data_IF_355264247761
#
_entry.id   IF_355264247761
#
_cell.length_a   1.000
_cell.length_b   1.000
_cell.length_c   1.000
_cell.angle_alpha   90.00
_cell.angle_beta   90.00
_cell.angle_gamma   90.00
#
_symmetry.space_group_name_H-M   'P 1'
#
loop_
_entity.id
_entity.type
_entity.pdbx_description
1 polymer ?
#
# COMPACT_ATOMS: atom_id res chain seq x y z
N UNK A 1 37.99 17.82 -26.69
CA UNK A 1 37.67 19.18 -25.80
C UNK A 1 36.55 18.88 -25.46
N UNK A 2 35.65 18.64 -24.19
CA UNK A 2 34.48 18.06 -23.71
C UNK A 2 33.79 19.39 -23.50
N UNK A 3 33.19 20.14 -24.27
CA UNK A 3 32.09 21.29 -24.60
C UNK A 3 31.19 21.10 -23.62
N UNK A 4 31.16 21.63 -21.92
CA UNK A 4 30.40 21.11 -21.08
C UNK A 4 28.93 22.31 -21.11
N UNK A 5 27.85 21.48 -20.35
CA UNK A 5 26.83 21.69 -20.89
C UNK A 5 26.32 23.22 -19.69
N UNK A 6 27.07 24.13 -19.25
CA UNK A 6 27.20 24.71 -17.94
C UNK A 6 27.02 26.38 -18.83
N UNK A 7 27.21 26.37 -19.74
CA UNK A 7 27.15 28.15 -20.48
C UNK A 7 25.82 28.61 -21.40
N UNK A 8 24.32 28.13 -20.70
CA UNK A 8 23.48 28.01 -21.37
C UNK A 8 22.69 28.70 -19.83
N UNK A 9 23.42 29.52 -18.90
CA UNK A 9 22.65 30.15 -17.73
C UNK A 9 22.84 31.74 -17.67
N UNK A 10 23.47 32.48 -18.35
CA UNK A 10 23.84 33.87 -18.17
C UNK A 10 23.04 34.66 -19.02
N UNK A 11 22.45 34.24 -20.09
CA UNK A 11 21.82 34.68 -20.90
C UNK A 11 20.55 35.04 -21.30
N UNK A 12 19.70 34.33 -20.06
CA UNK A 12 18.35 34.65 -20.32
C UNK A 12 17.60 35.70 -19.74
N UNK A 13 16.99 36.44 -20.67
CA UNK A 13 15.95 37.28 -19.95
C UNK A 13 15.27 37.74 -18.92
N UNK A 14 15.58 38.57 -17.91
CA UNK A 14 14.55 38.67 -16.36
C UNK A 14 13.38 38.08 -16.72
N UNK A 15 12.61 38.53 -17.85
CA UNK A 15 11.63 37.81 -18.23
C UNK A 15 11.26 36.15 -18.45
N UNK A 16 11.85 35.68 -19.25
CA UNK A 16 11.91 34.32 -19.39
C UNK A 16 11.95 33.46 -17.98
N UNK A 17 13.27 33.98 -16.88
CA UNK A 17 13.12 33.10 -15.97
C UNK A 17 12.03 33.48 -14.96
N UNK A 18 11.33 34.63 -15.44
CA UNK A 18 10.33 34.71 -14.41
C UNK A 18 8.70 34.16 -15.06
N UNK A 19 8.68 34.07 -16.35
CA UNK A 19 7.58 32.85 -16.99
C UNK A 19 7.93 31.65 -16.65
N UNK A 20 8.95 31.26 -16.66
CA UNK A 20 9.47 29.73 -16.37
C UNK A 20 9.47 29.53 -14.89
N UNK A 21 9.94 30.68 -13.92
CA UNK A 21 9.41 30.74 -12.84
C UNK A 21 7.55 30.24 -12.31
N UNK A 22 6.95 30.87 -13.33
CA UNK A 22 5.44 30.89 -13.34
C UNK A 22 5.14 30.02 -13.33
N UNK A 23 5.54 29.12 -14.72
CA UNK A 23 5.07 28.02 -15.62
C UNK A 23 5.31 26.92 -14.44
N UNK A 24 6.74 27.26 -14.06
CA UNK A 24 6.76 25.92 -12.52
C UNK A 24 5.82 25.68 -11.60
N UNK A 25 5.67 27.33 -11.00
CA UNK A 25 4.51 27.09 -9.85
C UNK A 25 3.26 26.80 -10.54
N UNK A 26 3.12 27.36 -12.09
CA UNK A 26 1.47 26.98 -12.35
C UNK A 26 1.56 25.36 -12.99
N UNK A 27 2.75 24.73 -13.32
CA UNK A 27 2.62 23.16 -13.21
C UNK A 27 3.03 22.34 -11.81
N UNK A 28 3.39 23.22 -10.90
CA UNK A 28 4.27 22.58 -9.50
C UNK A 28 2.25 22.95 -8.38
N UNK A 29 1.61 23.26 -8.88
CA UNK A 29 0.79 23.69 -7.82
C UNK A 29 -0.75 22.90 -8.08
N UNK A 30 0.21 21.35 -8.02
CA UNK A 30 -1.36 20.43 -7.66
C UNK A 30 -0.95 20.19 -6.24
N UNK A 31 -1.81 20.07 -5.88
CA UNK A 31 -2.44 19.75 -4.44
C UNK A 31 -2.03 19.12 -4.10
N UNK A 32 -0.80 18.38 -3.62
CA UNK A 32 -0.61 16.94 -3.10
C UNK A 32 -1.99 16.42 -2.42
N UNK A 33 -1.85 15.28 -3.04
CA UNK A 33 -2.86 14.41 -2.39
C UNK A 33 -3.25 14.47 -0.59
N UNK A 34 -3.88 14.77 0.01
CA UNK A 34 -4.61 14.09 1.93
C UNK A 34 -4.54 12.91 2.09
N UNK A 35 -3.84 11.89 2.63
CA UNK A 35 -3.88 10.36 2.80
C UNK A 35 -3.63 10.02 3.75
N UNK A 36 -4.80 9.25 4.07
CA UNK A 36 -4.71 8.71 5.36
C UNK A 36 -4.28 7.11 5.16
N UNK A 37 -3.51 6.62 6.00
CA UNK A 37 -2.54 5.90 5.97
C UNK A 37 -2.98 4.97 7.90
N UNK A 38 -3.73 3.61 7.13
CA UNK A 38 -4.02 3.07 8.75
C UNK A 38 -3.20 1.78 8.74
N UNK A 39 -2.71 1.82 9.70
CA UNK A 39 -1.68 0.59 10.48
C UNK A 39 -2.47 -0.48 11.09
N UNK A 40 -2.71 -1.82 10.46
CA UNK A 40 -2.91 -2.66 11.63
C UNK A 40 -1.95 -3.52 12.09
N UNK A 41 -2.03 -2.94 13.57
CA UNK A 41 -0.78 -4.03 14.41
C UNK A 41 -1.52 -4.73 15.36
N UNK A 42 -0.54 -5.84 15.60
CA UNK A 42 -1.50 -6.54 16.60
C UNK A 42 -0.21 -7.50 16.87
N UNK A 43 -0.18 -8.26 18.38
CA UNK A 43 0.81 -9.23 18.69
C UNK A 43 0.47 -9.69 19.77
N UNK A 44 1.19 -11.51 19.95
CA UNK A 44 0.51 -12.33 20.46
C UNK A 44 -0.15 -13.80 19.80
N UNK A 45 -0.37 -14.98 20.63
CA UNK A 45 -0.87 -16.06 20.01
C UNK A 45 -2.33 -15.24 19.66
N UNK A 46 -2.89 -15.98 18.79
CA UNK A 46 -4.89 -15.99 18.25
C UNK A 46 -4.82 -17.98 17.89
N UNK A 47 -5.87 -17.67 18.65
CA UNK A 47 -6.68 -19.04 18.08
C UNK A 47 -6.25 -19.91 16.31
N UNK A 48 -6.77 -18.50 15.92
CA UNK A 48 -6.90 -18.68 14.10
C UNK A 48 -5.72 -18.26 13.59
N UNK A 49 -4.89 -17.26 14.23
CA UNK A 49 -3.91 -16.51 13.04
C UNK A 49 -2.69 -17.74 13.66
N UNK A 50 -1.82 -17.64 12.87
CA UNK A 50 -0.31 -18.23 12.65
C UNK A 50 0.60 -17.29 12.08
N UNK A 51 1.56 -16.77 12.63
CA UNK A 51 2.55 -15.53 11.69
C UNK A 51 3.43 -14.71 12.83
N UNK A 52 4.39 -14.69 12.35
CA UNK A 52 5.69 -13.58 13.10
C UNK A 52 4.97 -12.94 14.44
N UNK A 53 3.98 -12.12 14.45
CA UNK A 53 3.48 -11.50 15.24
C UNK A 53 2.51 -12.16 16.72
N UNK A 54 2.84 -13.46 16.44
CA UNK A 54 2.21 -14.51 17.50
C UNK A 54 3.78 -14.93 18.04
N UNK A 55 4.50 -15.30 17.51
CA UNK A 55 5.82 -15.77 17.97
C UNK A 55 6.98 -15.67 18.25
N UNK A 56 7.12 -14.27 17.25
CA UNK A 56 8.83 -13.59 17.39
C UNK A 56 8.55 -12.18 18.57
N UNK A 57 10.08 -11.98 19.21
CA UNK A 57 10.83 -11.36 19.95
C UNK A 57 9.52 -10.26 19.89
N UNK A 58 9.34 -9.71 20.92
CA UNK A 58 8.40 -8.34 20.70
C UNK A 58 9.35 -7.38 20.71
N UNK A 59 10.43 -7.32 21.14
CA UNK A 59 11.55 -5.98 20.58
C UNK A 59 11.76 -6.03 18.93
N UNK A 60 12.17 -7.00 18.32
CA UNK A 60 12.12 -7.01 16.82
C UNK A 60 10.62 -7.05 16.37
N UNK A 61 9.79 -7.41 16.99
CA UNK A 61 8.34 -7.33 16.01
C UNK A 61 7.91 -5.81 16.09
N UNK A 62 7.95 -5.24 17.56
CA UNK A 62 8.34 -3.70 17.93
C UNK A 62 9.05 -2.62 16.67
N UNK A 63 10.20 -3.02 16.76
CA UNK A 63 11.30 -2.69 15.95
C UNK A 63 10.97 -2.57 14.29
N UNK A 64 9.96 -3.53 13.67
CA UNK A 64 9.37 -3.72 12.25
C UNK A 64 8.11 -2.88 12.21
N UNK A 65 6.86 -2.87 12.83
CA UNK A 65 6.17 -1.93 13.11
C UNK A 65 6.48 -0.49 12.90
N UNK A 66 7.95 0.09 14.12
CA UNK A 66 8.28 1.62 13.32
C UNK A 66 8.88 1.64 12.17
N UNK A 67 9.57 0.88 11.72
CA UNK A 67 9.77 0.77 10.88
C UNK A 67 8.65 1.17 9.52
N UNK A 68 7.53 0.68 9.49
CA UNK A 68 6.54 0.72 8.66
C UNK A 68 6.31 2.15 8.38
N UNK A 69 5.63 2.35 9.93
CA UNK A 69 5.64 3.90 10.26
C UNK A 69 6.64 4.66 9.94
N UNK A 70 7.73 4.93 10.22
CA UNK A 70 8.46 5.65 9.37
C UNK A 70 8.64 5.89 8.25
N UNK A 71 8.62 4.55 7.35
CA UNK A 71 8.01 4.69 5.99
C UNK A 71 7.26 5.72 5.71
N UNK A 72 6.12 4.99 5.98
CA UNK A 72 5.04 6.04 5.59
C UNK A 72 4.78 7.30 5.89
N UNK A 73 5.74 7.90 6.80
CA UNK A 73 6.14 9.54 7.35
C UNK A 73 6.46 9.94 6.01
N UNK A 74 6.86 9.25 5.19
CA UNK A 74 8.23 9.68 4.01
C UNK A 74 6.59 10.30 3.26
N UNK A 75 5.65 9.97 2.64
CA UNK A 75 4.45 10.47 2.06
C UNK A 75 4.39 11.79 2.24
N UNK A 76 4.45 12.58 1.89
CA UNK A 76 3.88 13.71 2.07
C UNK A 76 2.43 13.79 2.44
N UNK A 77 2.28 14.94 3.51
CA UNK A 77 0.53 14.92 3.21
C UNK A 77 -0.28 14.08 4.23
N UNK A 78 0.45 12.63 5.10
CA UNK A 78 0.35 11.78 5.25
C UNK A 78 -0.84 12.20 7.06
N UNK A 79 -1.83 11.62 7.41
CA UNK A 79 -1.78 11.23 8.44
C UNK A 79 -1.79 9.45 8.75
N UNK A 80 -1.46 9.35 9.65
CA UNK A 80 -0.81 7.78 9.84
C UNK A 80 -1.59 7.85 11.57
N UNK A 81 -2.84 6.19 11.45
CA UNK A 81 -3.42 5.88 12.60
C UNK A 81 -2.93 4.26 12.63
N UNK A 82 -2.85 4.04 13.72
CA UNK A 82 -2.67 3.10 14.27
C UNK A 82 -3.42 2.29 14.92
N UNK A 83 -4.61 0.91 14.53
CA UNK A 83 -5.25 0.64 14.54
C UNK A 83 -4.81 -0.71 14.92
N UNK A 84 -5.26 -1.16 16.37
CA UNK A 84 -5.33 -1.99 17.29
C UNK A 84 -5.75 -2.73 18.31
N UNK A 85 -5.49 -3.19 19.26
CA UNK A 85 -5.71 -4.07 20.57
C UNK A 85 -5.38 -3.98 21.85
N UNK A 86 -5.77 -3.08 22.47
CA UNK A 86 -5.00 -2.16 23.41
C UNK A 86 -3.44 -3.14 24.40
N UNK A 87 -3.93 -4.35 24.49
CA UNK A 87 -3.56 -4.90 25.91
C UNK A 87 -2.51 -5.85 24.56
N UNK A 88 -2.77 -6.10 23.44
CA UNK A 88 -1.65 -6.63 22.82
C UNK A 88 -0.85 -5.98 21.37
N UNK A 89 -0.93 -4.27 21.71
CA UNK A 89 -0.54 -3.59 20.88
C UNK A 89 1.19 -3.72 21.35
N UNK A 90 2.22 -3.25 20.89
CA UNK A 90 3.43 -3.19 21.31
C UNK A 90 3.81 -1.75 20.61
N UNK A 91 3.35 -0.93 20.37
CA UNK A 91 3.25 0.43 19.49
C UNK A 91 1.78 1.54 20.59
N UNK A 92 1.55 2.64 20.57
CA UNK A 92 0.78 3.27 20.90
C UNK A 92 -0.29 3.08 19.43
N UNK A 93 -1.53 2.65 20.09
CA UNK A 93 -2.60 2.66 18.84
C UNK A 93 -3.37 3.95 18.78
N UNK A 94 -3.55 4.45 17.42
CA UNK A 94 -4.91 5.67 17.74
C UNK A 94 -6.47 5.37 17.81
N UNK A 95 -6.35 3.66 17.24
CA UNK A 95 -7.79 3.26 17.43
C UNK A 95 -7.76 1.63 17.93
N UNK A 96 -8.89 1.72 18.94
CA UNK A 96 -8.61 0.43 19.99
C UNK A 96 -9.88 -0.32 19.15
N UNK A 97 -9.68 -1.47 18.72
CA UNK A 97 -10.35 -2.45 18.11
C UNK A 97 -10.51 -3.91 19.40
N UNK A 98 -10.09 -3.66 20.54
CA UNK A 98 -10.74 -4.77 21.49
C UNK A 98 -11.50 -5.08 21.42
N UNK A 99 -12.72 -4.93 21.13
CA UNK A 99 -14.35 -5.38 20.99
C UNK A 99 -14.09 -6.55 20.09
N UNK A 100 -13.47 -6.57 18.98
CA UNK A 100 -13.59 -7.39 18.58
C UNK A 100 -13.33 -8.99 18.47
N UNK A 101 -12.71 -9.19 19.71
CA UNK A 101 -12.33 -10.44 20.55
C UNK A 101 -11.25 -11.49 19.82
N UNK A 102 -11.30 -11.62 18.26
CA UNK A 102 -10.69 -12.11 17.09
C UNK A 102 -9.89 -11.30 16.28
N UNK A 103 -8.56 -11.63 16.45
CA UNK A 103 -7.37 -9.90 16.11
C UNK A 103 -7.47 -10.65 14.30
N UNK A 104 -7.66 -11.30 13.70
CA UNK A 104 -7.99 -11.91 12.84
C UNK A 104 -8.96 -11.17 12.04
N UNK A 105 -9.98 -10.49 12.57
CA UNK A 105 -11.16 -9.82 12.07
C UNK A 105 -10.30 -8.06 11.81
N UNK A 106 -9.41 -7.79 12.33
CA UNK A 106 -8.39 -6.46 12.88
C UNK A 106 -8.56 -5.75 11.36
N UNK A 107 -8.34 -6.33 10.28
CA UNK A 107 -8.54 -5.78 8.84
C UNK A 107 -9.52 -5.60 8.30
N UNK A 108 -10.54 -6.04 8.88
CA UNK A 108 -12.20 -5.83 8.46
C UNK A 108 -12.62 -4.76 9.30
N UNK A 109 -12.35 -4.47 10.54
CA UNK A 109 -13.00 -3.52 10.85
C UNK A 109 -11.84 -2.13 11.23
N UNK A 110 -10.82 -2.53 10.52
CA UNK A 110 -10.01 -1.12 10.53
C UNK A 110 -9.85 -0.50 9.12
N UNK A 111 -10.73 -1.70 8.03
CA UNK A 111 -11.24 -0.66 6.30
C UNK A 111 -12.67 0.04 6.37
N UNK A 112 -13.64 -0.58 7.44
CA UNK A 112 -14.93 -0.42 7.89
C UNK A 112 -15.12 1.32 8.66
N UNK A 113 -13.75 1.52 9.58
CA UNK A 113 -13.52 2.73 10.02
C UNK A 113 -13.20 3.53 8.88
N UNK A 114 -12.11 2.74 8.38
CA UNK A 114 -11.39 4.06 7.10
C UNK A 114 -12.31 4.19 6.04
N UNK A 115 -13.18 3.27 5.91
CA UNK A 115 -14.33 3.95 5.19
C UNK A 115 -14.98 5.04 5.43
N UNK A 116 -15.66 5.15 6.76
CA UNK A 116 -16.05 6.22 7.34
C UNK A 116 -15.63 7.33 7.22
N UNK A 117 -14.35 7.35 7.13
CA UNK A 117 -13.76 8.97 6.54
C UNK A 117 -13.19 9.04 5.45
N UNK A 118 -13.81 8.06 4.09
CA UNK A 118 -14.06 8.79 2.76
C UNK A 118 -13.94 9.67 2.28
N UNK A 119 -14.62 10.85 3.06
CA UNK A 119 -14.89 12.17 2.40
C UNK A 119 -14.05 13.07 3.12
N UNK A 120 -12.72 12.61 4.03
CA UNK A 120 -11.89 13.95 4.66
C UNK A 120 -10.00 13.92 3.71
N UNK A 121 -9.97 12.27 2.91
CA UNK A 121 -9.04 12.37 2.38
C UNK A 121 -9.09 11.89 1.06
N UNK A 122 -7.95 12.39 -0.07
CA UNK A 122 -7.77 12.11 -1.45
C UNK A 122 -7.47 10.57 -1.70
N UNK A 123 -6.57 9.81 -0.89
CA UNK A 123 -6.17 8.64 -0.92
C UNK A 123 -6.32 7.93 0.74
N UNK A 124 -6.29 6.82 0.71
CA UNK A 124 -6.57 5.73 1.51
C UNK A 124 -5.57 4.77 1.39
N UNK A 125 -4.82 4.56 2.21
CA UNK A 125 -3.54 3.26 3.22
C UNK A 125 -4.32 2.00 3.97
N UNK A 126 -4.32 1.08 3.44
CA UNK A 126 -4.82 0.18 4.95
C UNK A 126 -3.58 -0.75 4.55
N UNK A 127 -3.16 -1.42 5.66
CA UNK A 127 -1.80 -1.67 5.14
C UNK A 127 -1.09 -2.98 7.18
N UNK A 128 -0.72 -3.88 6.52
CA UNK A 128 -0.15 -4.90 7.44
C UNK A 128 0.91 -4.23 8.50
N UNK A 129 1.48 -4.14 9.25
CA UNK A 129 2.10 -3.94 10.16
C UNK A 129 3.80 -4.21 10.28
N UNK A 130 3.61 -5.67 9.05
CA UNK A 130 5.23 -5.62 8.80
C UNK A 130 5.39 -5.16 6.92
N UNK A 131 4.67 -4.71 6.29
CA UNK A 131 4.51 -4.33 4.60
C UNK A 131 5.16 -2.80 4.56
N UNK A 132 6.20 -3.09 4.02
CA UNK A 132 6.75 -1.16 3.86
C UNK A 132 6.24 -0.96 2.33
N UNK A 133 5.64 0.15 2.45
CA UNK A 133 4.84 0.86 1.33
C UNK A 133 6.12 2.16 1.07
N UNK A 134 7.09 2.20 -0.03
CA UNK A 134 7.68 3.29 -0.30
C UNK A 134 6.83 3.75 -0.78
N UNK A 135 7.21 6.14 -0.51
CA UNK A 135 7.06 6.68 -1.23
C UNK A 135 6.76 6.72 -3.03
N UNK A 136 7.91 6.15 -3.11
CA UNK A 136 8.18 6.24 -5.31
C UNK A 136 6.91 5.13 -5.36
N UNK A 137 6.85 3.91 -4.94
CA UNK A 137 5.61 2.94 -5.02
C UNK A 137 4.02 3.70 -5.06
N UNK A 138 3.67 4.49 -3.94
CA UNK A 138 2.49 5.17 -3.60
C UNK A 138 2.47 6.60 -4.75
N UNK A 139 3.27 7.19 -5.08
CA UNK A 139 3.25 7.88 -5.93
C UNK A 139 2.89 7.38 -7.50
N UNK A 140 3.38 6.17 -8.16
CA UNK A 140 3.46 5.56 -9.02
C UNK A 140 1.42 5.33 -8.91
N UNK A 141 0.79 4.73 -7.78
CA UNK A 141 0.00 4.43 -7.73
C UNK A 141 -1.34 5.86 -8.22
N UNK A 142 -0.46 6.88 -7.28
CA UNK A 142 -1.43 7.95 -7.59
C UNK A 142 -1.23 8.11 -8.90
N UNK A 143 -0.36 8.40 -9.63
CA UNK A 143 -0.23 8.58 -11.37
C UNK A 143 -1.03 7.42 -11.63
N UNK A 144 -1.08 6.34 -11.69
CA UNK A 144 -1.55 5.35 -12.67
C UNK A 144 -3.17 5.78 -12.51
N UNK A 145 -3.90 6.19 -11.21
CA UNK A 145 -5.10 6.63 -10.99
C UNK A 145 -5.57 7.59 -12.00
N UNK A 146 -4.69 8.87 -12.51
CA UNK A 146 -5.15 10.09 -12.73
C UNK A 146 -5.57 9.09 -14.32
N UNK A 147 -5.35 8.44 -15.28
CA UNK A 147 -5.41 8.10 -16.26
C UNK A 147 -6.10 6.49 -16.52
N UNK A 148 -6.20 5.94 -15.24
CA UNK A 148 -7.11 4.27 -15.49
C UNK A 148 -8.45 4.56 -15.50
N UNK A 149 -9.32 3.43 -15.43
CA UNK A 149 -10.23 3.47 -15.03
C UNK A 149 -10.63 3.39 -13.57
N UNK A 150 -12.00 3.97 -13.02
CA UNK A 150 -11.78 3.15 -11.28
C UNK A 150 -11.89 2.03 -11.03
N UNK A 151 -12.05 1.04 -11.92
CA UNK A 151 -12.11 -0.17 -11.27
C UNK A 151 -10.76 -1.00 -11.71
N UNK A 152 -9.85 -0.42 -12.09
CA UNK A 152 -8.26 -0.67 -11.99
C UNK A 152 -6.94 -0.20 -11.42
N UNK A 153 -6.50 -1.12 -10.98
CA UNK A 153 -5.87 -0.76 -9.01
C UNK A 153 -4.40 -1.05 -9.67
N UNK A 154 -2.86 0.13 -9.59
CA UNK A 154 -1.61 -0.75 -9.77
C UNK A 154 -0.96 -1.05 -8.78
N UNK A 155 -1.41 -2.52 -8.52
CA UNK A 155 -1.12 -3.01 -6.94
C UNK A 155 0.58 -3.59 -7.40
N UNK A 156 0.95 -3.19 -6.01
CA UNK A 156 2.67 -3.67 -5.77
C UNK A 156 2.63 -5.28 -6.19
N UNK A 157 3.84 -5.61 -6.27
CA UNK A 157 4.36 -7.11 -5.93
C UNK A 157 4.62 -7.13 -4.67
N UNK A 158 4.20 -8.32 -3.44
CA UNK A 158 4.71 -8.22 -2.53
C UNK A 158 5.98 -9.28 -2.52
N UNK A 159 7.06 -8.59 -2.21
CA UNK A 159 8.52 -8.88 -1.99
C UNK A 159 9.32 -9.19 -1.25
N UNK A 160 10.04 -10.47 -0.57
CA UNK A 160 10.73 -10.74 0.32
C UNK A 160 11.97 -11.12 -0.14
N UNK A 161 13.11 -10.56 0.55
CA UNK A 161 14.05 -10.81 0.68
C UNK A 161 14.87 -12.06 1.68
N UNK A 162 15.71 -13.24 1.00
CA UNK A 162 16.17 -13.74 1.69
C UNK A 162 17.99 -14.18 1.53
N UNK A 163 18.53 -13.62 2.31
CA UNK A 163 19.91 -13.17 2.09
C UNK A 163 20.30 -12.37 0.48
N UNK A 164 20.49 -13.12 -0.48
CA UNK A 164 20.66 -12.54 -2.06
C UNK A 164 19.18 -12.82 -2.57
N UNK A 165 18.53 -13.35 -2.05
CA UNK A 165 17.79 -13.50 -3.43
C UNK A 165 15.57 -13.33 -3.37
N UNK A 166 15.67 -12.17 -3.92
CA UNK A 166 14.19 -11.57 -4.33
C UNK A 166 13.04 -12.49 -4.50
N UNK A 167 12.19 -12.45 -4.25
CA UNK A 167 10.74 -13.10 -4.80
C UNK A 167 9.74 -12.61 -4.47
N UNK A 168 8.35 -12.84 -4.93
CA UNK A 168 7.38 -12.45 -4.76
C UNK A 168 6.57 -13.68 -4.65
N UNK A 169 6.12 -12.95 -2.84
CA UNK A 169 5.61 -13.93 -1.65
C UNK A 169 4.43 -14.63 -2.45
N UNK A 170 3.56 -13.49 -2.91
CA UNK A 170 2.29 -14.01 -3.44
C UNK A 170 2.23 -14.99 -4.35
N UNK A 171 3.22 -14.68 -5.61
CA UNK A 171 3.29 -15.99 -6.61
C UNK A 171 4.05 -16.95 -6.26
N UNK A 172 4.84 -16.82 -5.16
CA UNK A 172 5.22 -18.23 -4.27
C UNK A 172 3.80 -19.05 -3.82
N UNK A 173 3.28 -18.29 -3.23
CA UNK A 173 2.21 -19.06 -2.42
C UNK A 173 1.27 -19.49 -3.25
N UNK A 174 0.89 -18.92 -4.30
CA UNK A 174 -0.12 -18.98 -5.79
C UNK A 174 0.18 -18.59 -6.58
N UNK A 175 0.79 -19.33 -7.62
CA UNK A 175 1.60 -19.05 -9.15
C UNK A 175 0.56 -18.94 -10.06
N UNK A 176 0.35 -17.53 -11.04
CA UNK A 176 -0.05 -17.82 -12.19
C UNK A 176 -1.12 -16.74 -12.64
N UNK A 177 -1.12 -16.36 -14.03
CA UNK A 177 -1.26 -14.79 -14.51
C UNK A 177 -2.38 -14.81 -15.18
N UNK A 178 -3.79 -14.31 -15.37
CA UNK A 178 -4.44 -14.18 -16.63
C UNK A 178 -3.67 -13.74 -17.94
N UNK A 179 -5.08 -14.05 -18.72
CA UNK A 179 -4.69 -13.29 -20.23
C UNK A 179 -4.95 -11.94 -20.30
N UNK A 180 -5.39 -11.23 -19.06
CA UNK A 180 -5.45 -9.19 -18.68
C UNK A 180 -4.20 -9.17 -18.53
N UNK A 181 -3.64 -8.40 -19.63
CA UNK A 181 -2.84 -7.68 -19.68
C UNK A 181 -3.08 -6.17 -20.13
N UNK A 182 -1.78 -5.40 -20.04
CA UNK A 182 -1.99 -3.76 -19.92
C UNK A 182 -0.19 -3.22 -20.05
N UNK A 183 -0.33 -2.47 -20.72
CA UNK A 183 1.06 -1.49 -21.14
C UNK A 183 0.52 -0.41 -20.36
N UNK A 184 1.61 0.14 -18.93
CA UNK A 184 1.60 1.69 -18.90
C UNK A 184 3.52 2.36 -18.02
N UNK A 185 3.29 2.90 -18.66
CA UNK A 185 4.60 3.42 -18.08
C UNK A 185 5.78 2.55 -18.75
N UNK A 186 6.19 1.84 -19.83
CA UNK A 186 6.67 0.99 -20.25
C UNK A 186 6.85 -0.12 -19.27
N UNK A 187 5.80 -0.37 -18.49
CA UNK A 187 5.94 -1.58 -17.54
C UNK A 187 4.71 -2.44 -18.20
N UNK A 188 5.11 -3.76 -18.57
CA UNK A 188 4.27 -4.76 -18.94
C UNK A 188 3.02 -5.55 -17.69
N UNK A 189 1.86 -4.58 -17.60
CA UNK A 189 1.39 -5.38 -16.76
C UNK A 189 0.30 -6.68 -16.45
N UNK A 190 -0.02 -7.62 -15.97
CA UNK A 190 -0.82 -8.41 -15.70
C UNK A 190 -1.54 -8.31 -14.83
N UNK A 191 -2.69 -9.27 -14.79
CA UNK A 191 -3.78 -9.86 -13.60
C UNK A 191 -2.88 -10.74 -12.69
N UNK A 192 -2.62 -10.95 -11.49
CA UNK A 192 -2.11 -12.08 -11.01
C UNK A 192 -3.42 -13.28 -10.53
N UNK A 193 -3.24 -14.63 -10.32
CA UNK A 193 -4.80 -15.29 -10.10
C UNK A 193 -4.50 -14.96 -8.65
N UNK A 194 -3.77 -14.88 -8.00
CA UNK A 194 -3.72 -14.58 -6.70
C UNK A 194 -4.25 -12.90 -6.45
N UNK A 195 -5.38 -12.78 -5.75
CA UNK A 195 -6.03 -11.50 -4.93
C UNK A 195 -5.14 -11.31 -3.70
N UNK A 196 -4.47 -12.09 -3.09
CA UNK A 196 -3.96 -11.73 -1.57
C UNK A 196 -3.46 -10.62 -2.00
N UNK A 197 -3.24 -9.96 -0.71
CA UNK A 197 -2.62 -8.73 -0.92
C UNK A 197 -2.16 -8.59 0.91
N UNK A 198 -1.14 -7.38 1.45
CA UNK A 198 -0.79 -7.30 2.66
C UNK A 198 -0.86 -5.63 2.78
N UNK A 199 -1.87 -5.06 1.34
CA UNK A 199 -1.76 -3.52 1.33
C UNK A 199 -3.24 -3.18 0.37
N UNK A 200 -3.96 -2.03 0.98
CA UNK A 200 -5.17 -1.60 0.44
C UNK A 200 -4.29 -0.04 -0.37
N UNK A 201 -4.28 0.07 -1.56
CA UNK A 201 -4.22 1.44 -1.84
C UNK A 201 -5.28 2.02 -2.73
N UNK A 202 -6.15 3.01 -2.43
CA UNK A 202 -7.15 3.56 -3.11
C UNK A 202 -6.98 4.84 -3.05
N UNK A 203 -7.65 5.38 -4.60
CA UNK A 203 -8.16 6.70 -4.13
C UNK A 203 -9.55 7.27 -3.66
N UNK A 204 -9.76 8.31 -3.02
CA UNK A 204 -11.37 8.56 -2.30
C UNK A 204 -12.49 7.46 -3.60
N UNK A 205 -12.42 8.18 -4.44
CA UNK A 205 -13.28 7.72 -5.90
C UNK A 205 -13.23 5.98 -5.81
N UNK A 206 -11.78 5.22 -5.68
CA UNK A 206 -12.02 3.72 -6.12
C UNK A 206 -12.62 3.31 -4.47
N UNK A 207 -11.89 3.96 -2.94
CA UNK A 207 -12.87 3.18 -2.07
C UNK A 207 -14.42 3.29 -1.98
N UNK A 208 -14.83 4.63 -2.46
CA UNK A 208 -16.72 4.78 -2.67
C UNK A 208 -17.11 3.96 -3.40
N UNK A 209 -16.09 3.60 -4.65
CA UNK A 209 -16.82 2.84 -5.54
C UNK A 209 -16.52 0.98 -4.70
N UNK A 210 -15.40 1.03 -4.36
CA UNK A 210 -15.22 -0.51 -3.47
C UNK A 210 -16.99 -0.71 -2.54
N UNK A 211 -16.68 0.36 -1.64
CA UNK A 211 -17.78 0.25 -0.34
C UNK A 211 -19.28 -0.31 -1.41
N UNK A 212 -19.28 0.90 -2.62
CA UNK A 212 -20.70 0.08 -2.82
C UNK A 212 -20.70 -1.26 -3.78
N UNK A 213 -19.95 -1.97 -3.78
CA UNK A 213 -20.04 -3.09 -4.49
C UNK A 213 -19.75 -4.11 -3.78
N UNK A 214 -19.40 -3.92 -2.72
CA UNK A 214 -18.83 -5.01 -1.54
C UNK A 214 -19.63 -4.93 -0.18
N UNK A 215 -19.54 -6.46 0.75
CA UNK A 215 -20.35 -5.68 1.99
C UNK A 215 -19.46 -5.73 2.72
N UNK A 216 -19.25 -4.68 3.47
CA UNK A 216 -18.24 -4.33 4.18
C UNK A 216 -18.08 -4.78 5.66
N UNK A 217 -19.31 -5.69 5.59
CA UNK A 217 -19.95 -6.26 7.47
C UNK A 217 -19.62 -7.96 7.19
N UNK A 218 -19.42 -8.60 5.34
CA UNK A 218 -18.73 -9.74 5.71
C UNK A 218 -17.46 -10.35 6.60
N UNK A 219 -17.71 -11.39 7.09
CA UNK A 219 -16.41 -11.45 8.30
C UNK A 219 -15.82 -13.01 7.57
N UNK A 220 -15.88 -13.37 6.15
CA UNK A 220 -16.07 -14.96 5.73
C UNK A 220 -14.56 -15.30 4.91
N UNK A 221 -14.06 -16.30 4.90
CA UNK A 221 -12.69 -16.64 4.22
C UNK A 221 -13.02 -16.67 3.13
N UNK A 222 -12.06 -15.71 2.55
CA UNK A 222 -12.59 -15.57 0.92
C UNK A 222 -10.99 -16.77 0.46
N UNK A 223 -9.59 -16.00 0.73
CA UNK A 223 -8.53 -16.49 0.91
C UNK A 223 -7.31 -16.94 2.01
N UNK A 224 -6.82 -17.72 2.23
CA UNK A 224 -6.21 -18.13 3.28
C UNK A 224 -6.38 -17.75 4.74
N UNK A 225 -6.09 -16.91 5.55
CA UNK A 225 -6.59 -16.57 6.94
C UNK A 225 -7.78 -15.19 6.37
N UNK A 226 -8.11 -15.17 7.39
CA UNK A 226 -9.39 -13.38 7.68
C UNK A 226 -9.01 -12.42 7.44
N UNK A 227 -7.49 -12.03 7.88
CA UNK A 227 -6.83 -10.78 7.39
C UNK A 227 -6.51 -10.97 5.90
N UNK A 228 -6.06 -11.98 5.21
CA UNK A 228 -6.41 -12.08 4.00
C UNK A 228 -6.99 -11.86 2.82
N UNK A 229 -8.45 -12.30 3.45
CA UNK A 229 -9.81 -12.37 3.02
C UNK A 229 -10.06 -11.01 2.89
N UNK A 230 -10.20 -10.06 4.08
CA UNK A 230 -10.53 -8.67 4.26
C UNK A 230 -9.73 -7.93 2.96
N UNK A 231 -8.82 -8.07 2.89
CA UNK A 231 -8.25 -7.32 1.42
C UNK A 231 -8.61 -7.77 0.17
N UNK A 232 -9.20 -9.36 0.06
CA UNK A 232 -9.67 -9.87 -1.09
C UNK A 232 -10.87 -9.41 -1.32
N UNK A 233 -11.67 -9.36 -0.26
CA UNK A 233 -13.16 -8.78 -0.46
C UNK A 233 -12.77 -7.22 -0.94
N UNK A 234 -12.20 -6.62 -0.20
CA UNK A 234 -11.97 -5.29 -0.61
C UNK A 234 -11.79 -4.77 -2.02
N UNK A 235 -11.14 -5.63 -2.50
CA UNK A 235 -10.01 -5.68 -4.05
C UNK A 235 -11.40 -6.43 -4.78
N UNK A 236 -12.07 -7.06 -4.81
CA UNK A 236 -12.87 -7.88 -5.13
C UNK A 236 -13.50 -7.01 -6.76
N UNK A 237 -13.75 -5.85 -6.64
CA UNK A 237 -14.07 -5.09 -7.57
C UNK A 237 -13.34 -4.35 -8.70
N UNK A 238 -11.99 -4.89 -8.35
CA UNK A 238 -11.22 -4.53 -9.57
C UNK A 238 -10.44 -5.53 -9.80
N UNK A 239 -9.97 -4.83 -11.13
CA UNK A 239 -8.89 -5.43 -11.63
C UNK A 239 -7.32 -4.98 -11.46
N UNK A 240 -6.62 -5.83 -10.62
CA UNK A 240 -5.69 -5.60 -9.80
C UNK A 240 -4.23 -6.36 -10.96
N UNK A 241 -3.72 -4.74 -11.20
CA UNK A 241 -2.68 -5.12 -12.54
C UNK A 241 -1.30 -4.84 -11.46
N UNK A 242 -0.69 -6.11 -11.97
CA UNK A 242 0.57 -6.11 -10.89
C UNK A 242 1.83 -6.25 -11.99
N UNK A 243 3.19 -5.76 -12.11
CA UNK A 243 4.18 -5.48 -12.87
C UNK A 243 4.70 -6.93 -13.03
N UNK A 244 4.21 -7.47 -14.12
CA UNK A 244 4.48 -8.89 -14.80
C UNK A 244 6.32 -9.41 -15.66
N UNK A 245 7.02 -8.16 -15.85
CA UNK A 245 8.19 -8.22 -16.65
C UNK A 245 9.45 -8.31 -15.23
N UNK A 246 8.89 -7.02 -14.66
CA UNK A 246 10.17 -7.09 -13.46
C UNK A 246 9.17 -7.05 -12.17
N UNK A 247 9.19 -7.76 -11.34
CA UNK A 247 8.25 -8.19 -10.39
C UNK A 247 8.58 -7.37 -9.20
N UNK A 248 10.19 -6.56 -9.22
CA UNK A 248 10.79 -5.68 -8.19
C UNK A 248 10.73 -3.95 -8.62
N UNK A 249 9.90 -4.04 -9.74
CA UNK A 249 9.92 -2.73 -10.45
C UNK A 249 8.67 -1.23 -9.91
N UNK A 250 7.48 -2.15 -9.44
CA UNK A 250 6.33 -1.69 -8.76
C UNK A 250 6.31 -2.78 -7.27
N UNK A 251 6.74 -2.46 -6.24
CA UNK A 251 6.86 -3.66 -5.24
C UNK A 251 6.81 -2.80 -3.76
N UNK A 252 5.86 -3.67 -2.54
CA UNK A 252 5.94 -3.72 -1.31
C UNK A 252 7.28 -4.59 -0.88
N UNK A 253 7.63 -4.19 0.34
CA UNK A 253 8.93 -5.36 0.86
C UNK A 253 7.67 -5.63 2.47
N UNK A 254 7.62 -6.96 2.18
CA UNK A 254 7.62 -7.96 3.59
C UNK A 254 8.44 -8.35 4.16
N UNK A 255 8.58 -7.88 5.52
CA UNK A 255 9.49 -7.90 6.67
C UNK A 255 9.18 -9.15 7.58
N UNK A 256 8.23 -10.36 7.23
CA UNK A 256 8.33 -11.17 8.13
C UNK A 256 8.92 -12.38 7.67
N UNK A 257 9.49 -12.40 6.37
CA UNK A 257 10.82 -13.40 6.06
C UNK A 257 9.09 -14.81 5.95
N UNK A 258 8.26 -14.70 5.58
CA UNK A 258 7.11 -16.06 5.59
C UNK A 258 7.81 -17.26 5.52
N UNK A 259 8.66 -16.76 4.27
CA UNK A 259 8.92 -18.33 4.20
C UNK A 259 10.37 -18.30 4.42
N UNK A 260 11.07 -19.25 5.43
CA UNK A 260 12.05 -18.95 6.64
C UNK A 260 13.27 -20.05 5.73
N UNK A 261 13.06 -20.29 4.79
CA UNK A 261 13.87 -21.80 3.90
C UNK A 261 15.42 -21.64 4.60
#
# INVERSE_FOLDING_TARGET
MKKTFNDFRSNLPAFFIKYVKKLRNFFCNKKRPTVLAVVNHYYGKGKDFRGKSGTQDASVRKGIVEKVINELRKIPNTEIRICGIKEKSLVSIDQDFSHVGNPSFLIYESIEWMASQVDKYDYFINIEDDILLTRKTFERIVEFDKENKISECFHPNRMECDGSHEYCVDLKAWPGWTNVSKKYNNYDLRIAENPHSGIAVLSKEKLKYAVEKIDLKRRDKIIGHYMASAYANLHSPFLLFRNFSDLSAHKVIHLDNWDPR
#
